data_IF_496816890176
#
_entry.id   IF_496816890176
#
_cell.length_a   1.000
_cell.length_b   1.000
_cell.length_c   1.000
_cell.angle_alpha   90.00
_cell.angle_beta   90.00
_cell.angle_gamma   90.00
#
_symmetry.space_group_name_H-M   'P 1'
#
loop_
_entity.id
_entity.type
_entity.pdbx_description
1 polymer ?
#
# COMPACT_ATOMS: atom_id res chain seq x y z
N UNK A 1 -0.16 -9.78 10.73
CA UNK A 1 0.58 -7.99 10.02
C UNK A 1 0.96 -7.06 11.41
N UNK A 2 1.62 -6.24 11.60
CA UNK A 2 2.12 -5.90 12.42
C UNK A 2 1.60 -4.13 12.47
N UNK A 3 0.86 -4.16 13.36
CA UNK A 3 0.64 -2.60 13.56
C UNK A 3 1.19 -1.49 13.34
N UNK A 4 2.13 -1.11 12.11
CA UNK A 4 2.97 -0.05 12.30
C UNK A 4 2.72 0.42 10.53
N UNK A 5 3.80 1.42 10.40
CA UNK A 5 3.68 2.21 8.87
C UNK A 5 3.55 1.82 7.82
N UNK A 6 4.18 0.47 7.91
CA UNK A 6 4.15 -0.62 6.73
C UNK A 6 2.99 -1.37 6.32
N UNK A 7 1.98 -1.42 7.67
CA UNK A 7 0.89 -2.38 7.79
C UNK A 7 0.22 -2.53 6.39
N UNK A 8 0.01 -1.41 5.51
CA UNK A 8 -0.76 -1.58 4.35
C UNK A 8 -0.36 -2.46 3.54
N UNK A 9 1.40 -1.84 2.90
CA UNK A 9 2.43 -2.72 2.32
C UNK A 9 2.85 -4.28 2.56
N UNK A 10 2.18 -4.28 3.68
CA UNK A 10 2.78 -5.92 4.25
C UNK A 10 1.54 -6.74 4.18
N UNK A 11 0.02 -6.15 4.53
CA UNK A 11 -0.67 -6.85 3.78
C UNK A 11 -1.17 -6.88 2.43
N UNK A 12 -0.54 -5.86 1.90
CA UNK A 12 -0.97 -6.22 0.22
C UNK A 12 0.16 -7.57 -0.46
N UNK A 13 1.81 -7.20 -0.21
CA UNK A 13 2.70 -7.79 0.12
C UNK A 13 2.74 -9.47 0.14
N UNK A 14 2.00 -9.79 1.64
CA UNK A 14 1.44 -10.84 2.10
C UNK A 14 0.54 -11.48 0.98
N UNK A 15 -0.98 -10.67 0.38
CA UNK A 15 -1.67 -11.62 0.05
C UNK A 15 -0.96 -11.79 -1.58
N UNK A 16 -0.31 -11.03 -1.47
CA UNK A 16 0.49 -11.26 -3.23
C UNK A 16 1.17 -12.44 -3.58
N UNK A 17 1.86 -12.57 -2.51
CA UNK A 17 2.85 -13.92 -1.78
C UNK A 17 2.02 -15.27 -1.92
N UNK A 18 0.77 -15.31 -1.06
CA UNK A 18 0.02 -16.23 -1.13
C UNK A 18 -0.69 -16.84 -2.49
N UNK A 19 -1.15 -15.56 -3.40
CA UNK A 19 -1.89 -15.53 -5.16
C UNK A 19 -0.74 -16.49 -5.77
N UNK A 20 0.17 -15.69 -5.22
CA UNK A 20 2.02 -16.35 -6.10
C UNK A 20 1.62 -18.21 -5.99
N UNK A 21 1.29 -18.44 -4.94
CA UNK A 21 1.52 -19.89 -4.26
C UNK A 21 2.80 -19.87 -3.75
N UNK A 22 3.37 -18.97 -2.92
CA UNK A 22 4.78 -18.88 -2.51
C UNK A 22 4.17 -19.04 -0.72
N UNK A 23 4.99 -19.86 0.15
CA UNK A 23 4.82 -19.98 1.52
C UNK A 23 4.50 -18.59 2.19
N UNK A 24 4.26 -18.69 3.07
CA UNK A 24 3.74 -17.15 4.07
C UNK A 24 5.01 -17.07 4.70
N UNK A 25 5.22 -15.60 4.18
CA UNK A 25 6.43 -14.67 4.35
C UNK A 25 6.60 -14.56 5.55
N UNK A 26 8.04 -14.28 6.27
CA UNK A 26 8.20 -14.90 7.78
C UNK A 26 8.20 -12.71 8.17
N UNK A 27 8.33 -12.60 8.77
CA UNK A 27 7.61 -10.96 9.88
C UNK A 27 9.36 -10.37 9.15
N UNK A 28 10.41 -10.65 8.53
CA UNK A 28 11.16 -9.87 8.50
C UNK A 28 11.34 -9.72 6.97
N UNK A 29 10.93 -11.51 6.21
CA UNK A 29 10.50 -11.08 4.95
C UNK A 29 9.30 -10.12 4.04
N UNK A 30 8.22 -10.02 5.30
CA UNK A 30 7.22 -9.26 5.07
C UNK A 30 7.94 -7.80 4.98
N UNK A 31 9.00 -7.53 5.88
CA UNK A 31 8.96 -6.13 6.07
C UNK A 31 9.85 -5.66 4.99
N UNK A 32 11.12 -6.42 4.31
CA UNK A 32 11.39 -6.15 2.74
C UNK A 32 10.70 -6.20 1.40
N UNK A 33 9.77 -7.27 1.40
CA UNK A 33 8.74 -6.87 0.87
C UNK A 33 7.80 -5.44 0.49
N UNK A 34 7.79 -5.63 1.86
CA UNK A 34 6.69 -4.39 2.17
C UNK A 34 7.68 -3.17 1.62
N UNK A 35 8.78 -2.58 2.56
CA UNK A 35 9.92 -1.53 1.49
C UNK A 35 9.92 -1.43 0.20
N UNK A 36 10.47 -2.44 -0.31
CA UNK A 36 9.75 -2.70 -1.66
C UNK A 36 8.55 -2.36 -2.68
N UNK A 37 7.76 -3.11 -2.17
CA UNK A 37 6.72 -2.13 -2.76
C UNK A 37 5.72 -1.04 -3.07
N UNK A 38 6.51 -0.46 -1.42
CA UNK A 38 6.36 1.09 -1.28
C UNK A 38 6.93 1.76 -2.39
N UNK A 39 8.37 1.76 -2.42
CA UNK A 39 9.41 1.76 -3.19
C UNK A 39 8.64 1.98 -5.00
N UNK A 40 8.13 0.76 -5.02
CA UNK A 40 7.76 0.51 -6.29
C UNK A 40 6.26 1.29 -6.78
N UNK A 41 5.73 1.60 -5.54
CA UNK A 41 4.25 2.79 -5.49
C UNK A 41 4.89 4.08 -5.68
N UNK A 42 5.74 4.41 -4.89
CA UNK A 42 6.31 5.45 -5.25
C UNK A 42 6.68 5.90 -6.44
N UNK A 43 7.65 5.61 -7.12
CA UNK A 43 7.75 5.30 -8.67
C UNK A 43 6.13 5.27 -9.34
N UNK A 44 5.78 4.30 -9.18
CA UNK A 44 4.66 3.99 -10.35
C UNK A 44 4.00 5.91 -10.02
N UNK A 45 3.59 6.25 -9.14
CA UNK A 45 3.10 8.17 -8.99
C UNK A 45 3.59 8.60 -9.88
N UNK A 46 4.99 8.44 -9.89
CA UNK A 46 5.72 9.51 -10.67
C UNK A 46 5.86 8.96 -12.13
N UNK A 47 5.64 7.93 -12.79
CA UNK A 47 5.13 7.31 -13.63
C UNK A 47 3.97 7.74 -14.36
N UNK A 48 2.54 8.14 -13.43
CA UNK A 48 1.29 8.27 -13.55
C UNK A 48 0.94 9.74 -13.14
N UNK A 49 1.80 10.88 -12.87
CA UNK A 49 1.74 11.90 -12.42
C UNK A 49 0.45 12.92 -13.37
N UNK A 50 0.07 12.25 -14.48
CA UNK A 50 -0.72 13.29 -14.75
C UNK A 50 -2.31 12.64 -14.90
N UNK A 51 -2.29 11.62 -14.22
CA UNK A 51 -3.22 10.56 -14.00
C UNK A 51 -3.80 11.01 -12.43
N UNK A 52 -2.45 11.02 -11.43
CA UNK A 52 -3.02 10.96 -10.27
C UNK A 52 -2.91 12.05 -8.98
N UNK A 53 -1.88 13.25 -9.91
CA UNK A 53 -1.44 14.97 -8.79
C UNK A 53 -3.42 15.19 -8.92
N UNK A 54 -3.87 15.05 -9.34
CA UNK A 54 -5.40 15.88 -9.08
C UNK A 54 -5.75 15.78 -8.22
N UNK A 55 -6.04 14.43 -7.34
CA UNK A 55 -6.33 13.84 -6.40
C UNK A 55 -5.90 13.55 -5.10
N UNK A 56 -4.45 13.90 -4.89
CA UNK A 56 -3.46 14.01 -3.75
C UNK A 56 -3.79 15.22 -3.06
N UNK A 57 -3.88 15.16 -1.93
CA UNK A 57 -4.17 16.33 -0.41
C UNK A 57 -3.27 17.45 -0.34
N UNK A 58 -1.76 16.98 -0.82
CA UNK A 58 -0.61 17.68 -0.87
C UNK A 58 0.31 18.16 -2.18
N UNK A 59 1.10 18.83 -2.37
CA UNK A 59 2.03 18.72 -3.41
C UNK A 59 3.11 17.29 -3.71
N UNK A 60 2.68 17.36 -5.01
CA UNK A 60 3.04 16.00 -5.56
C UNK A 60 4.73 15.43 -5.19
N UNK A 61 5.63 16.44 -5.23
CA UNK A 61 6.49 15.80 -4.75
C UNK A 61 6.47 15.39 -3.71
N UNK A 62 6.76 16.51 -2.53
CA UNK A 62 6.41 16.39 -1.63
C UNK A 62 5.47 14.61 -0.83
N UNK A 63 4.48 14.40 -1.59
CA UNK A 63 3.61 13.76 -1.37
C UNK A 63 4.55 12.24 -1.64
N UNK A 64 4.93 12.18 -2.56
CA UNK A 64 5.82 11.24 -3.19
C UNK A 64 7.21 11.01 -2.45
N UNK A 65 7.51 11.94 -1.66
CA UNK A 65 9.00 11.95 -0.89
C UNK A 65 8.48 11.55 0.37
N UNK A 66 7.26 11.92 0.97
CA UNK A 66 6.76 11.14 2.15
C UNK A 66 6.31 9.63 2.14
N UNK A 67 5.36 9.70 1.19
CA UNK A 67 5.15 8.00 1.27
C UNK A 67 6.14 7.03 1.11
N UNK A 68 7.53 7.60 0.21
CA UNK A 68 8.58 6.29 0.18
C UNK A 68 9.07 6.20 1.81
N UNK A 69 8.89 6.87 3.06
CA UNK A 69 9.60 7.13 4.12
C UNK A 69 9.10 5.84 4.56
N UNK A 70 9.54 5.04 5.35
CA UNK A 70 8.74 3.56 5.79
C UNK A 70 7.61 3.87 7.16
N UNK A 71 7.54 5.12 7.86
CA UNK A 71 6.63 4.53 8.86
C UNK A 71 5.77 5.73 8.70
N UNK A 72 5.21 6.23 7.41
CA UNK A 72 4.41 6.61 6.53
C UNK A 72 3.53 5.88 6.06
N UNK A 73 1.84 5.57 6.96
CA UNK A 73 0.66 5.14 6.92
C UNK A 73 0.28 5.05 5.17
N UNK A 74 0.02 4.21 4.53
CA UNK A 74 -0.61 4.12 3.09
C UNK A 74 -2.07 4.09 3.22
N UNK A 75 -2.65 4.76 2.13
CA UNK A 75 -4.09 5.08 2.08
C UNK A 75 -4.56 4.19 0.51
N UNK A 76 -5.73 4.62 0.06
CA UNK A 76 -6.49 4.94 -0.96
C UNK A 76 -5.65 5.08 -2.10
N UNK A 77 -4.53 6.39 -2.19
CA UNK A 77 -3.79 6.08 -3.56
C UNK A 77 -2.78 5.30 -3.60
N UNK A 78 -2.38 4.69 -2.31
CA UNK A 78 -1.53 3.87 -2.80
C UNK A 78 -2.13 2.17 -2.80
N UNK A 79 -2.90 2.21 -2.68
CA UNK A 79 -4.18 0.68 -2.75
C UNK A 79 -4.18 1.13 -4.60
N UNK A 80 -4.20 2.12 -4.83
CA UNK A 80 -4.85 2.02 -6.24
C UNK A 80 -3.04 1.62 -7.06
N UNK A 81 -2.62 2.48 -6.48
CA UNK A 81 -0.94 2.41 -7.17
C UNK A 81 -0.88 1.28 -6.83
N UNK A 82 -0.79 0.18 -5.82
CA UNK A 82 -0.30 -0.93 -6.13
C UNK A 82 -1.07 -1.81 -6.73
N UNK A 83 -2.12 -1.80 -7.06
CA UNK A 83 -2.98 -2.41 -8.26
C UNK A 83 -2.32 -2.67 -9.42
N UNK A 84 -1.33 -1.50 -9.66
CA UNK A 84 -1.01 -0.95 -11.18
C UNK A 84 0.46 -1.93 -10.82
N UNK A 85 1.18 -1.59 -10.06
CA UNK A 85 2.36 -1.87 -9.79
C UNK A 85 2.36 -3.51 -9.48
N UNK A 86 1.42 -4.07 -9.18
CA UNK A 86 1.49 -6.06 -9.74
C UNK A 86 0.15 -6.03 -10.42
N UNK A 87 -0.29 -5.88 -10.53
CA UNK A 87 -0.97 -5.71 -12.17
C UNK A 87 -2.32 -7.26 -11.70
N UNK A 88 -2.88 -6.77 -10.57
CA UNK A 88 -3.56 -7.48 -9.51
C UNK A 88 -5.12 -6.81 -9.15
N UNK A 89 -6.40 -7.23 -9.68
CA UNK A 89 -7.28 -6.90 -8.43
C UNK A 89 -7.15 -6.71 -7.16
N UNK A 90 -7.21 -5.63 -6.66
CA UNK A 90 -7.15 -5.63 -4.95
C UNK A 90 -8.68 -5.53 -4.65
N UNK A 91 -9.02 -6.56 -3.43
CA UNK A 91 -10.74 -6.85 -2.55
C UNK A 91 -10.54 -6.21 -1.47
N UNK A 92 -10.97 -4.75 -0.93
CA UNK A 92 -10.85 -4.48 0.32
C UNK A 92 -11.98 -4.88 1.14
N UNK A 93 -12.01 -5.48 2.52
CA UNK A 93 -12.86 -6.09 3.23
C UNK A 93 -12.89 -5.00 4.43
N UNK A 94 -14.19 -4.59 4.89
CA UNK A 94 -14.32 -3.30 6.03
C UNK A 94 -15.21 -4.23 6.90
N UNK A 95 -14.96 -4.37 8.09
CA UNK A 95 -15.85 -4.70 8.32
C UNK A 95 -16.56 -3.04 9.79
N UNK A 96 -17.80 -3.29 9.28
CA UNK A 96 -18.58 -2.17 10.33
C UNK A 96 -18.86 -2.66 11.51
N UNK A 97 -18.18 -2.13 12.17
CA UNK A 97 -19.33 -2.48 13.73
C UNK A 97 -20.57 -1.48 14.17
N UNK A 98 -21.25 -1.52 14.18
CA UNK A 98 -22.60 -0.87 14.39
C UNK A 98 -22.47 -0.61 15.74
N UNK A 99 -21.86 0.48 16.26
CA UNK A 99 -22.18 1.30 17.53
C UNK A 99 -23.33 1.58 17.83
N UNK A 100 -24.60 0.97 18.11
CA UNK A 100 -25.77 1.09 18.53
C UNK A 100 -25.50 2.33 19.47
N UNK A 101 -26.11 3.42 19.24
CA UNK A 101 -26.40 4.51 19.95
C UNK A 101 -28.03 4.10 20.88
N UNK A 102 -27.55 4.52 21.92
CA UNK A 102 -29.11 3.97 22.62
C UNK A 102 -30.18 4.58 21.99
#
# INVERSE_FOLDING_TARGET
IRGDGRCLFRAVAYGACLRAGKPCPSESLQKELADELRSNVADEFVRRRGDTEWFLEEDFDTYVTHIRQPHIWGGEPELLMCSHVLRLILAIFLIRSFCGNK
#
